data_IF_239909734346
#
_entry.id   IF_239909734346
#
_cell.length_a   1.000
_cell.length_b   1.000
_cell.length_c   1.000
_cell.angle_alpha   90.00
_cell.angle_beta   90.00
_cell.angle_gamma   90.00
#
_symmetry.space_group_name_H-M   'P 1'
#
loop_
_entity.id
_entity.type
_entity.pdbx_description
1 polymer ?
#
# COMPACT_ATOMS: atom_id res chain seq x y z
N UNK A 1 -16.96 -32.40 42.11
CA UNK A 1 -17.63 -31.58 41.93
C UNK A 1 -16.71 -30.46 41.08
N UNK A 2 -17.45 -30.82 39.73
CA UNK A 2 -17.27 -29.25 39.10
C UNK A 2 -18.42 -28.51 38.41
N UNK A 3 -17.77 -27.05 38.63
CA UNK A 3 -18.73 -26.37 37.32
C UNK A 3 -17.66 -25.12 37.83
N UNK A 4 -18.04 -23.40 37.01
CA UNK A 4 -19.00 -23.39 35.97
C UNK A 4 -18.01 -22.65 34.73
N UNK A 5 -18.61 -22.81 33.54
CA UNK A 5 -17.71 -22.34 32.13
C UNK A 5 -17.76 -20.73 32.00
N UNK A 6 -16.72 -20.33 30.50
CA UNK A 6 -17.20 -19.54 29.86
C UNK A 6 -16.83 -18.19 30.26
N UNK A 7 -16.02 -17.65 28.94
CA UNK A 7 -16.35 -16.17 28.40
C UNK A 7 -15.29 -15.31 29.15
N UNK A 8 -14.57 -14.12 29.13
CA UNK A 8 -14.99 -13.61 27.43
C UNK A 8 -12.99 -12.89 27.65
N UNK A 9 -12.66 -13.03 26.24
CA UNK A 9 -11.25 -12.08 25.54
C UNK A 9 -11.33 -10.42 25.91
N UNK A 10 -10.31 -10.22 26.79
CA UNK A 10 -10.55 -8.22 27.36
C UNK A 10 -10.23 -7.86 26.11
N UNK A 11 -10.53 -8.03 25.00
CA UNK A 11 -9.97 -6.64 24.27
C UNK A 11 -10.16 -5.51 24.51
N UNK A 12 -8.92 -4.41 24.87
CA UNK A 12 -8.48 -3.21 25.38
C UNK A 12 -8.93 -2.24 24.45
N UNK A 13 -10.24 -1.23 25.11
CA UNK A 13 -10.96 -0.82 24.09
C UNK A 13 -10.56 0.92 24.30
N UNK A 14 -8.97 0.90 23.65
CA UNK A 14 -8.16 2.40 23.73
C UNK A 14 -8.88 3.29 23.01
N UNK A 15 -9.72 4.69 23.85
CA UNK A 15 -10.15 5.95 23.01
C UNK A 15 -9.09 6.37 22.12
N UNK A 16 -9.72 6.72 20.81
CA UNK A 16 -8.37 7.36 20.17
C UNK A 16 -9.77 8.90 20.63
N UNK A 17 -8.43 10.19 20.74
CA UNK A 17 -9.07 11.32 20.62
C UNK A 17 -9.06 11.65 18.90
N UNK A 18 -9.75 12.58 18.58
CA UNK A 18 -9.66 13.04 16.96
C UNK A 18 -9.06 14.05 17.67
N UNK A 19 -8.05 13.66 16.91
CA UNK A 19 -7.19 14.57 16.09
C UNK A 19 -6.80 15.50 14.45
N UNK A 20 -7.07 16.35 14.62
CA UNK A 20 -8.00 16.98 12.70
C UNK A 20 -6.86 15.90 11.83
N UNK A 21 -7.96 15.53 10.74
CA UNK A 21 -7.21 14.57 9.97
C UNK A 21 -7.01 15.79 8.99
N UNK A 22 -5.40 16.24 8.60
CA UNK A 22 -5.01 16.85 7.48
C UNK A 22 -5.14 16.37 6.21
N UNK A 23 -5.43 17.11 5.23
CA UNK A 23 -5.27 16.89 3.34
C UNK A 23 -5.78 15.30 3.37
N UNK A 24 -6.78 14.77 3.00
CA UNK A 24 -6.79 13.76 2.32
C UNK A 24 -5.85 13.45 1.03
N UNK A 25 -4.39 12.54 0.47
CA UNK A 25 -4.21 12.47 -0.08
C UNK A 25 -4.78 12.36 -1.63
N UNK A 26 -4.67 12.16 -2.81
CA UNK A 26 -5.28 12.55 -3.82
C UNK A 26 -5.50 10.77 -4.36
N UNK A 27 -4.79 9.78 -3.35
CA UNK A 27 -5.50 8.31 -4.03
C UNK A 27 -6.66 8.00 -3.86
N UNK A 28 -7.38 8.95 -3.64
CA UNK A 28 -8.74 8.29 -3.89
C UNK A 28 -9.15 7.52 -4.90
N UNK A 29 -8.76 7.71 -6.42
CA UNK A 29 -8.88 7.24 -7.64
C UNK A 29 -7.34 6.47 -8.12
N UNK A 30 -6.03 6.48 -7.96
CA UNK A 30 -5.24 6.66 -7.96
C UNK A 30 -4.86 5.05 -7.97
N UNK A 31 -4.42 4.73 -9.21
CA UNK A 31 -4.08 3.13 -8.97
C UNK A 31 -2.83 2.96 -8.07
N UNK A 32 -2.46 1.43 -7.94
CA UNK A 32 -1.61 1.16 -7.50
C UNK A 32 0.14 1.91 -8.38
N UNK A 33 -0.57 1.84 -9.54
CA UNK A 33 0.55 2.18 -10.82
C UNK A 33 1.18 3.61 -10.81
N UNK A 34 0.08 4.37 -10.26
CA UNK A 34 0.06 6.28 -9.93
C UNK A 34 0.76 6.55 -8.78
N UNK A 35 0.67 5.68 -7.92
CA UNK A 35 1.30 5.83 -6.51
C UNK A 35 3.13 6.13 -6.47
N UNK A 36 3.69 7.58 -6.14
CA UNK A 36 4.34 7.94 -6.34
C UNK A 36 5.66 7.44 -5.60
N UNK A 37 7.03 7.61 -5.96
CA UNK A 37 8.26 6.85 -5.06
C UNK A 37 8.43 7.47 -3.55
N UNK A 38 7.06 8.80 -3.08
CA UNK A 38 6.98 9.29 -2.17
C UNK A 38 6.15 8.73 -1.24
N UNK A 39 5.08 8.23 -1.46
CA UNK A 39 4.00 7.36 -1.25
C UNK A 39 4.22 5.86 -1.08
N UNK A 40 4.92 5.42 -2.08
CA UNK A 40 5.76 4.11 -1.37
C UNK A 40 6.65 4.06 -0.40
N UNK A 41 7.20 4.74 -0.73
CA UNK A 41 8.15 5.35 0.83
C UNK A 41 7.75 5.21 2.03
N UNK A 42 6.44 6.06 2.10
CA UNK A 42 5.84 6.40 3.17
C UNK A 42 5.01 4.76 3.45
N UNK A 43 4.77 4.18 2.36
CA UNK A 43 4.22 2.79 2.94
C UNK A 43 5.24 1.47 3.22
N UNK A 44 6.41 2.13 3.11
CA UNK A 44 7.66 0.78 3.58
C UNK A 44 8.05 1.34 4.27
N UNK A 45 8.24 2.34 4.90
CA UNK A 45 8.85 3.02 6.12
C UNK A 45 7.73 2.67 7.13
N UNK A 46 6.68 2.83 7.08
CA UNK A 46 5.78 2.27 7.92
C UNK A 46 5.48 0.94 8.45
N UNK A 47 6.05 -0.01 7.72
CA UNK A 47 6.37 -1.04 7.59
C UNK A 47 7.07 -1.86 8.37
N UNK A 48 8.28 -1.06 8.10
CA UNK A 48 9.86 -1.27 8.49
C UNK A 48 9.56 -0.78 10.11
N UNK A 49 8.88 0.32 10.50
CA UNK A 49 8.47 1.36 11.97
C UNK A 49 7.62 -0.80 12.41
N UNK A 50 6.76 -1.42 11.71
CA UNK A 50 6.13 -2.47 12.96
C UNK A 50 4.72 -2.25 12.58
N UNK A 51 4.12 -1.63 11.70
CA UNK A 51 2.54 -1.23 12.02
C UNK A 51 1.86 -1.99 10.66
N UNK A 52 0.97 -2.51 11.26
CA UNK A 52 -0.05 -3.99 10.60
C UNK A 52 -0.23 -2.98 9.33
N UNK A 53 -0.77 -4.15 8.35
CA UNK A 53 -1.31 -3.76 7.00
C UNK A 53 -2.45 -2.64 7.22
N UNK A 54 -3.46 -3.28 8.14
CA UNK A 54 -4.71 -2.96 8.28
C UNK A 54 -4.55 -1.06 9.01
N UNK A 55 -3.32 -1.32 10.03
CA UNK A 55 -3.07 0.65 10.62
C UNK A 55 -2.22 1.24 9.36
N UNK A 56 -1.40 0.95 8.57
CA UNK A 56 -1.05 1.20 7.55
C UNK A 56 -2.21 1.78 6.83
N UNK A 57 -2.74 1.07 6.26
CA UNK A 57 -4.37 1.12 5.00
C UNK A 57 -4.73 2.46 5.91
N UNK A 58 -5.72 2.57 7.11
CA UNK A 58 -6.51 3.41 7.79
C UNK A 58 -5.25 4.68 7.72
N UNK A 59 -4.27 4.64 8.18
CA UNK A 59 -3.47 6.01 8.38
C UNK A 59 -3.34 6.58 7.44
N UNK A 60 -2.64 6.12 5.68
CA UNK A 60 -2.81 6.66 4.61
C UNK A 60 -4.06 6.62 4.07
N UNK A 61 -4.87 6.25 3.99
CA UNK A 61 -6.00 6.07 3.20
C UNK A 61 -6.03 5.53 1.65
N UNK A 62 -5.10 4.21 2.14
CA UNK A 62 -5.03 3.45 1.15
C UNK A 62 -5.53 2.00 1.14
N UNK A 63 -6.19 0.88 0.10
CA UNK A 63 -6.43 -0.39 0.23
C UNK A 63 -5.20 -1.30 0.80
N UNK A 64 -5.71 -2.50 1.77
CA UNK A 64 -5.43 -3.61 1.69
C UNK A 64 -4.43 -3.92 0.71
N UNK A 65 -4.89 -4.35 -0.47
CA UNK A 65 -4.48 -4.90 -1.51
C UNK A 65 -3.06 -4.12 -2.11
N UNK A 66 -3.40 -3.24 -2.34
CA UNK A 66 -2.16 -1.48 -2.50
C UNK A 66 -0.89 -1.86 -1.45
N UNK A 67 -1.36 -1.87 -0.51
CA UNK A 67 0.09 -1.88 0.72
C UNK A 67 0.44 -3.41 0.39
N UNK A 68 -0.22 -4.47 -0.05
CA UNK A 68 0.45 -5.56 0.05
C UNK A 68 0.79 -5.58 -0.96
N UNK A 69 0.77 -5.33 -1.97
CA UNK A 69 1.78 -5.09 -3.00
C UNK A 69 2.78 -4.50 -3.54
N UNK A 70 2.98 -3.14 -2.49
CA UNK A 70 4.07 -2.53 -2.83
C UNK A 70 5.14 -2.95 -1.46
N UNK A 71 4.71 -3.62 -0.29
CA UNK A 71 5.09 -4.18 0.69
C UNK A 71 6.00 -5.69 -0.12
N UNK A 72 5.53 -6.61 -1.00
CA UNK A 72 5.51 -7.58 -1.56
C UNK A 72 7.03 -7.59 -2.67
N UNK A 73 6.52 -6.07 -3.47
CA UNK A 73 7.58 -5.59 -4.54
C UNK A 73 8.53 -5.40 -3.84
N UNK A 74 8.40 -4.43 -2.74
CA UNK A 74 9.65 -4.15 -1.90
C UNK A 74 10.73 -5.15 -1.33
N UNK A 75 9.74 -6.43 -0.50
CA UNK A 75 10.55 -7.30 -0.03
C UNK A 75 11.19 -8.05 -1.16
N UNK A 76 10.81 -8.53 -2.51
CA UNK A 76 11.11 -9.34 -4.01
C UNK A 76 12.50 -8.48 -4.12
N UNK A 77 12.25 -7.11 -4.07
CA UNK A 77 13.38 -6.10 -4.90
C UNK A 77 13.80 -5.24 -4.54
N UNK A 78 14.03 -5.18 -2.54
CA UNK A 78 14.91 -4.28 -2.04
C UNK A 78 14.39 -2.48 -2.09
N UNK A 79 13.43 -2.37 -2.95
CA UNK A 79 13.28 -0.91 -3.54
C UNK A 79 11.94 -0.38 -3.30
N UNK A 80 12.50 0.57 -3.02
CA UNK A 80 10.61 1.41 -3.32
C UNK A 80 10.47 2.18 -4.67
N UNK A 81 11.10 2.34 -5.35
CA UNK A 81 10.42 2.43 -6.59
C UNK A 81 10.41 1.91 -7.70
N UNK A 82 9.43 1.76 -8.33
CA UNK A 82 8.33 1.06 -9.61
C UNK A 82 9.30 1.59 -10.57
N UNK A 83 10.79 1.56 -11.19
CA UNK A 83 11.40 1.63 -12.44
C UNK A 83 10.87 0.27 -13.39
N UNK A 84 9.31 -0.27 -13.21
CA UNK A 84 8.84 -0.87 -14.67
C UNK A 84 9.28 0.03 -15.50
N UNK A 85 10.54 0.07 -16.04
CA UNK A 85 10.45 0.49 -17.88
C UNK A 85 9.06 0.15 -18.34
N UNK A 86 7.73 1.23 -19.10
CA UNK A 86 7.22 1.79 -19.35
C UNK A 86 7.72 1.29 -20.75
N UNK A 87 8.38 0.23 -21.38
CA UNK A 87 9.55 -0.46 -22.18
C UNK A 87 8.38 -0.11 -23.53
N UNK A 88 9.20 1.12 -24.35
CA UNK A 88 8.71 1.93 -24.99
C UNK A 88 8.13 0.31 -26.38
N UNK A 89 6.49 0.52 -26.38
CA UNK A 89 6.38 -0.81 -27.34
C UNK A 89 6.59 -0.04 -28.80
N UNK A 90 8.16 -0.30 -29.18
CA UNK A 90 8.31 0.05 -30.55
C UNK A 90 7.21 -0.53 -31.63
N UNK A 91 7.12 0.64 -32.03
CA UNK A 91 5.94 0.09 -33.98
C UNK A 91 7.42 0.47 -34.53
N UNK A 92 7.30 -0.77 -34.85
CA UNK A 92 7.68 -1.14 -35.91
C UNK A 92 7.67 -0.47 -37.20
N UNK A 93 7.46 0.70 -37.90
CA UNK A 93 7.41 1.35 -39.11
C UNK A 93 7.63 0.25 -39.67
N UNK A 94 7.00 -0.41 -40.28
CA UNK A 94 7.18 -1.36 -41.88
C UNK A 94 7.68 -0.29 -42.30
N UNK A 95 8.68 -0.85 -43.02
CA UNK A 95 9.18 0.27 -44.26
C UNK A 95 8.62 -0.21 -45.29
N UNK A 96 7.51 0.46 -45.84
CA UNK A 96 6.96 0.32 -47.11
C UNK A 96 6.87 1.89 -47.91
N UNK A 97 7.72 2.32 -49.14
CA UNK A 97 7.36 1.16 -50.29
C UNK A 97 8.58 1.63 -51.22
N UNK A 98 9.34 0.37 -52.06
CA UNK A 98 9.73 0.13 -53.16
C UNK A 98 9.16 1.05 -53.71
N UNK A 99 10.46 1.74 -54.86
CA UNK A 99 10.02 2.73 -55.92
C UNK A 99 11.39 2.50 -56.67
#
# INVERSE_FOLDING_TARGET
>A
MQPISLTRGGQIRQQVSDKAVGSVPAATIAGYQDLSNFERGLIVGAREMGHSISETAKKFGYSHTTILRVYHEYWVSGKTSNLRHRRDQKKTLKERDRR
#
